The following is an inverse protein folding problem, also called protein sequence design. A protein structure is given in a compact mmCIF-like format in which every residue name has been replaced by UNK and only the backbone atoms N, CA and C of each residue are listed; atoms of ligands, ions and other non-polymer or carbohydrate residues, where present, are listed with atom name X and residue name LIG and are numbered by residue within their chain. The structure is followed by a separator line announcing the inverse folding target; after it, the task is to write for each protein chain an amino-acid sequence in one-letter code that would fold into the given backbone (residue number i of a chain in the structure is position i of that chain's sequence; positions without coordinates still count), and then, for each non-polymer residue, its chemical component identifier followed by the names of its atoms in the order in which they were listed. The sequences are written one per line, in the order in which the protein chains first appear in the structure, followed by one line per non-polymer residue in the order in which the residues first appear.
data_IF_207281098934
#
_entry.id   IF_207281098934
#
_cell.length_a   1.000
_cell.length_b   1.000
_cell.length_c   1.000
_cell.angle_alpha   90.00
_cell.angle_beta   90.00
_cell.angle_gamma   90.00
#
_symmetry.space_group_name_H-M   'P 1'
#
loop_
_entity.id
_entity.type
_entity.pdbx_description
1 polymer ?
#
# COMPACT_ATOMS: atom_id res chain seq x y z
N UNK A 1 16.45 37.03 -4.40
CA UNK A 1 15.47 35.23 -4.37
C UNK A 1 16.02 34.71 -5.94
N UNK A 2 16.07 33.72 -5.60
CA UNK A 2 16.45 32.85 -6.55
C UNK A 2 15.54 32.13 -7.25
N UNK A 3 15.17 32.45 -8.70
CA UNK A 3 13.78 31.94 -9.36
C UNK A 3 14.79 30.34 -8.92
N UNK A 4 14.03 29.55 -8.72
CA UNK A 4 14.04 27.85 -8.81
C UNK A 4 13.30 27.43 -9.91
N UNK A 5 13.69 28.16 -11.15
CA UNK A 5 13.14 27.38 -12.13
C UNK A 5 12.57 25.70 -12.08
N UNK A 6 11.53 25.67 -12.34
CA UNK A 6 10.85 24.37 -11.89
C UNK A 6 10.92 23.58 -12.72
N UNK A 7 11.76 22.21 -12.47
CA UNK A 7 12.12 21.72 -12.92
C UNK A 7 11.09 20.21 -13.16
N UNK A 8 9.70 20.90 -13.57
CA UNK A 8 8.20 19.59 -13.64
C UNK A 8 8.80 18.52 -14.13
N UNK A 9 9.72 18.30 -15.29
CA UNK A 9 10.22 17.29 -16.21
C UNK A 9 10.43 16.22 -15.54
N UNK A 10 11.27 16.31 -14.57
CA UNK A 10 12.13 15.93 -13.37
C UNK A 10 10.60 15.11 -12.28
N UNK A 11 10.36 16.29 -11.57
CA UNK A 11 9.31 15.95 -10.70
C UNK A 11 8.09 14.97 -11.10
N UNK A 12 7.87 14.87 -12.48
CA UNK A 12 6.72 13.90 -13.65
C UNK A 12 7.88 12.99 -13.67
N UNK A 13 8.84 12.84 -14.04
CA UNK A 13 9.17 11.28 -14.31
C UNK A 13 9.57 10.62 -12.95
N UNK A 14 9.54 11.18 -11.91
CA UNK A 14 9.87 10.65 -10.33
C UNK A 14 8.25 9.97 -10.19
N UNK A 15 7.46 10.69 -10.55
CA UNK A 15 5.67 10.26 -10.49
C UNK A 15 5.60 9.10 -11.13
N UNK A 16 6.09 9.44 -12.76
CA UNK A 16 5.41 8.14 -13.44
C UNK A 16 6.41 6.89 -13.30
N UNK A 17 7.42 6.87 -12.30
CA UNK A 17 8.77 5.60 -12.31
C UNK A 17 7.43 5.53 -10.78
N UNK A 18 7.38 6.22 -9.70
CA UNK A 18 6.63 5.81 -8.73
C UNK A 18 5.32 4.94 -9.05
N UNK A 19 4.40 5.76 -9.88
CA UNK A 19 3.48 5.03 -10.14
C UNK A 19 3.79 3.50 -10.96
N UNK A 20 4.58 3.48 -11.64
CA UNK A 20 4.75 1.85 -12.22
C UNK A 20 5.45 1.23 -11.26
N UNK A 21 5.85 1.65 -10.08
CA UNK A 21 6.64 0.41 -9.16
C UNK A 21 5.37 0.30 -8.48
N UNK A 22 4.40 0.68 -8.36
CA UNK A 22 3.22 0.51 -7.31
C UNK A 22 2.33 0.06 -8.22
N UNK A 23 2.01 -0.05 -9.46
CA UNK A 23 0.99 -0.64 -10.31
C UNK A 23 1.21 -1.92 -10.58
N UNK A 24 3.11 -2.03 -10.80
CA UNK A 24 3.39 -3.39 -11.20
C UNK A 24 3.49 -4.35 -10.28
N UNK A 25 3.97 -3.84 -8.77
CA UNK A 25 4.15 -4.76 -7.67
C UNK A 25 2.96 -4.83 -6.67
N UNK A 26 2.57 -4.15 -6.32
CA UNK A 26 0.90 -4.33 -5.63
C UNK A 26 -0.24 -4.64 -6.68
N UNK A 27 -0.78 -4.02 -7.66
CA UNK A 27 -1.81 -4.12 -8.26
C UNK A 27 -1.54 -5.53 -9.39
N UNK A 28 -0.51 -5.52 -9.95
CA UNK A 28 -0.07 -6.22 -10.96
C UNK A 28 0.46 -7.90 -10.25
N UNK A 29 1.50 -7.51 -9.62
CA UNK A 29 1.69 -8.32 -9.10
C UNK A 29 0.93 -9.18 -7.61
N UNK A 30 1.05 -8.49 -6.75
CA UNK A 30 0.44 -8.64 -5.30
C UNK A 30 -0.99 -8.93 -5.48
N UNK A 31 -2.05 -8.30 -6.19
CA UNK A 31 -3.17 -8.56 -6.03
C UNK A 31 -3.61 -9.43 -6.43
N UNK A 32 -3.05 -10.20 -8.00
CA UNK A 32 -3.11 -10.67 -8.80
C UNK A 32 -3.07 -12.68 -8.58
N UNK A 33 -2.01 -12.45 -7.27
CA UNK A 33 -1.52 -13.75 -7.09
C UNK A 33 -2.69 -14.11 -5.90
N UNK A 34 -2.73 -12.92 -5.03
CA UNK A 34 -3.43 -12.72 -3.73
C UNK A 34 -4.44 -13.91 -2.60
N UNK A 35 -5.73 -13.47 -3.98
CA UNK A 35 -6.82 -14.62 -3.78
C UNK A 35 -6.41 -16.30 -3.85
N UNK A 36 -5.35 -16.50 -4.84
CA UNK A 36 -4.66 -17.99 -4.97
C UNK A 36 -3.78 -18.45 -3.64
N UNK A 37 -3.04 -17.47 -3.52
CA UNK A 37 -2.46 -17.85 -2.17
C UNK A 37 -2.84 -18.46 -1.01
N UNK A 38 -3.76 -17.14 -0.36
CA UNK A 38 -4.74 -17.03 0.83
C UNK A 38 -5.46 -18.47 0.84
N UNK A 39 -6.31 -18.87 -0.58
CA UNK A 39 -7.00 -19.77 -0.22
C UNK A 39 -5.63 -21.21 -0.47
N UNK A 40 -5.02 -21.72 -1.40
CA UNK A 40 -4.45 -22.60 -1.89
C UNK A 40 -3.32 -23.03 -0.99
N UNK A 41 -2.27 -22.01 -0.55
CA UNK A 41 -1.16 -22.04 0.31
C UNK A 41 -1.16 -22.20 1.65
N UNK A 42 -1.69 -20.72 2.14
CA UNK A 42 -2.30 -20.80 3.36
C UNK A 42 -3.30 -21.12 4.31
N UNK A 43 -4.45 -21.77 3.07
CA UNK A 43 -5.77 -22.60 3.47
C UNK A 43 -6.76 -21.60 4.06
N UNK A 44 -6.65 -20.31 4.13
CA UNK A 44 -7.62 -19.74 5.08
C UNK A 44 -8.87 -19.93 4.26
N UNK A 45 -9.80 -20.35 5.43
CA UNK A 45 -11.31 -20.24 4.85
C UNK A 45 -12.06 -19.05 4.69
N UNK A 46 -13.00 -18.90 4.15
CA UNK A 46 -13.81 -17.77 3.51
C UNK A 46 -14.29 -16.73 4.67
N UNK A 47 -14.59 -17.53 6.29
CA UNK A 47 -14.90 -16.65 7.00
C UNK A 47 -13.75 -15.98 7.62
N UNK A 48 -12.24 -16.59 7.77
CA UNK A 48 -11.39 -15.85 8.12
C UNK A 48 -10.52 -15.06 7.42
N UNK A 49 -10.86 -15.30 5.88
CA UNK A 49 -10.76 -14.08 4.70
C UNK A 49 -11.62 -13.46 4.99
N UNK A 50 -12.82 -13.30 5.45
CA UNK A 50 -13.88 -12.02 5.60
C UNK A 50 -13.59 -11.01 6.79
N UNK A 51 -12.53 -11.64 7.92
CA UNK A 51 -11.56 -11.14 9.17
C UNK A 51 -11.21 -10.08 8.44
N UNK A 52 -9.91 -10.77 7.68
CA UNK A 52 -8.22 -10.16 7.10
C UNK A 52 -8.99 -9.21 6.39
N UNK A 53 -10.17 -9.47 5.43
CA UNK A 53 -11.05 -8.29 4.77
C UNK A 53 -11.39 -7.00 5.63
N UNK A 54 -12.10 -7.52 6.40
CA UNK A 54 -12.84 -6.17 7.63
C UNK A 54 -11.23 -5.37 7.75
N UNK A 55 -10.35 -6.07 8.90
CA UNK A 55 -9.42 -5.74 9.20
C UNK A 55 -8.72 -5.06 7.95
N UNK A 56 -8.19 -5.06 7.27
CA UNK A 56 -8.29 -4.37 5.44
C UNK A 56 -8.99 -3.28 5.25
N UNK A 57 -10.03 -3.14 5.63
CA UNK A 57 -11.10 -1.78 5.31
C UNK A 57 -10.91 -0.86 6.15
N UNK A 58 -11.32 -1.62 7.32
CA UNK A 58 -10.73 0.01 8.63
C UNK A 58 -10.20 1.23 8.40
N UNK A 59 -8.37 1.00 8.38
CA UNK A 59 -7.74 2.05 7.45
C UNK A 59 -8.40 2.94 6.74
N UNK A 60 -9.04 2.32 5.53
CA UNK A 60 -9.59 3.42 4.55
C UNK A 60 -10.93 4.21 4.81
N UNK A 61 -11.69 3.38 6.16
CA UNK A 61 -12.90 4.00 6.77
C UNK A 61 -12.29 4.89 7.49
N UNK A 62 -10.87 4.71 8.35
CA UNK A 62 -10.10 5.93 8.90
C UNK A 62 -9.59 6.93 7.98
N UNK A 63 -9.47 7.14 6.92
CA UNK A 63 -8.49 7.63 5.95
C UNK A 63 -8.91 9.03 5.90
N UNK A 64 -10.04 9.68 5.96
CA UNK A 64 -10.22 11.13 6.39
C UNK A 64 -9.83 11.42 7.60
N UNK A 65 -9.94 11.20 8.82
CA UNK A 65 -9.16 11.67 10.41
C UNK A 65 -7.49 11.21 9.80
N UNK A 66 -7.14 10.21 9.21
CA UNK A 66 -5.32 9.89 9.03
C UNK A 66 -5.38 11.43 7.95
N UNK A 67 -5.83 11.33 7.03
CA UNK A 67 -6.17 12.97 6.10
C UNK A 67 -5.81 14.16 7.19
N UNK A 68 -7.06 14.86 8.11
CA UNK A 68 -6.70 15.71 8.88
C UNK A 68 -5.66 15.23 9.91
N UNK A 69 -4.93 14.29 10.42
CA UNK A 69 -3.79 14.23 11.28
C UNK A 69 -2.71 14.89 10.42
N UNK A 70 -2.61 14.11 8.94
CA UNK A 70 -1.31 14.75 8.54
C UNK A 70 -1.59 16.06 7.85
N UNK A 71 -2.75 16.93 8.20
CA UNK A 71 -3.13 18.14 6.68
C UNK A 71 -1.54 18.65 6.76
N UNK A 72 -0.48 18.53 7.91
CA UNK A 72 0.87 19.59 8.14
C UNK A 72 1.94 19.20 7.21
N UNK A 73 1.33 17.74 6.75
CA UNK A 73 2.98 16.93 6.10
C UNK A 73 2.72 17.37 4.62
N UNK A 74 3.69 18.05 3.87
CA UNK A 74 3.94 17.98 2.43
C UNK A 74 3.39 16.91 2.01
N UNK A 75 2.41 17.06 1.07
CA UNK A 75 2.24 15.90 0.23
C UNK A 75 3.00 14.42 -0.69
N UNK A 76 3.85 15.06 -1.16
CA UNK A 76 4.95 14.07 -1.52
C UNK A 76 5.68 13.52 -0.46
N UNK A 77 6.07 13.95 0.98
CA UNK A 77 6.74 13.34 2.11
C UNK A 77 5.92 12.48 2.44
N UNK A 78 4.44 13.06 2.49
CA UNK A 78 3.64 11.87 3.10
C UNK A 78 3.84 10.80 2.45
N UNK A 79 3.10 10.95 0.60
CA UNK A 79 3.28 9.89 -0.65
C UNK A 79 4.22 8.97 -0.18
N UNK A 80 5.50 9.03 0.02
CA UNK A 80 6.58 8.59 0.07
C UNK A 80 6.47 7.82 1.83
N UNK A 81 6.24 8.33 2.58
CA UNK A 81 5.95 7.67 4.02
C UNK A 81 4.88 6.23 4.07
N UNK A 82 3.91 6.54 3.19
CA UNK A 82 3.16 5.58 2.86
C UNK A 82 3.58 4.86 2.18
N UNK A 83 4.74 4.45 1.58
CA UNK A 83 4.64 4.13 0.45
C UNK A 83 5.71 3.29 0.82
N UNK A 84 6.91 3.97 1.81
CA UNK A 84 7.47 2.21 2.55
C UNK A 84 6.55 1.79 3.67
N UNK A 85 5.14 2.65 4.05
CA UNK A 85 4.89 1.67 5.33
C UNK A 85 4.12 0.76 4.12
N UNK A 86 3.44 0.75 3.28
CA UNK A 86 3.02 -0.39 2.54
C UNK A 86 3.91 -1.12 1.84
N UNK A 87 5.04 -0.90 1.60
CA UNK A 87 6.02 -2.05 1.20
C UNK A 87 6.28 -2.89 2.20
N UNK A 88 6.77 -2.07 3.55
CA UNK A 88 6.95 -2.93 4.36
C UNK A 88 6.13 -3.86 4.83
N UNK A 89 5.11 -3.60 4.85
CA UNK A 89 3.37 -4.65 5.07
C UNK A 89 3.59 -6.08 4.39
N UNK A 90 3.75 -5.43 2.80
CA UNK A 90 3.43 -6.45 1.84
C UNK A 90 5.04 -7.35 1.54
N UNK A 91 5.99 -6.26 2.20
CA UNK A 91 7.36 -7.67 1.73
C UNK A 91 7.32 -8.32 3.40
N UNK A 92 6.85 -8.35 4.08
CA UNK A 92 6.14 -9.39 5.36
C UNK A 92 5.49 -10.15 5.36
N UNK A 93 4.85 -10.01 3.89
CA UNK A 93 3.47 -11.09 3.74
C UNK A 93 4.09 -12.29 3.33
N UNK A 94 5.44 -12.17 2.34
CA UNK A 94 6.22 -13.38 2.61
C UNK A 94 6.22 -14.16 3.68
N UNK A 95 7.00 -13.44 4.76
CA UNK A 95 6.97 -14.60 5.83
C UNK A 95 5.66 -15.44 6.74
N UNK A 96 4.84 -15.00 5.97
CA UNK A 96 3.34 -15.84 6.46
C UNK A 96 2.98 -16.62 5.82
N UNK A 97 2.95 -18.18 7.08
CA UNK A 97 3.19 -19.81 6.69
C UNK A 97 1.37 -20.01 7.16
N UNK A 98 1.21 -19.22 7.92
CA UNK A 98 -0.59 -19.63 8.53
C UNK A 98 -1.19 -18.56 8.98
N UNK A 99 -2.68 -18.21 9.56
CA UNK A 99 -3.45 -17.19 9.77
C UNK A 99 -4.23 -18.42 10.73
N UNK A 100 -3.56 -17.38 12.32
CA UNK A 100 -4.31 -18.13 13.15
C UNK A 100 -5.60 -17.02 13.76
N UNK A 101 -6.60 -17.40 12.61
CA UNK A 101 -7.29 -16.35 13.02
C UNK A 101 -8.19 -17.34 13.62
N UNK A 102 -8.11 -17.29 15.34
CA UNK A 102 -8.29 -18.36 15.97
C UNK A 102 -7.66 -19.07 16.48
#
# INVERSE_FOLDING_TARGET
MRKKDSDWGKDLIILVIAIFFLGFGFEGTYMAIYTNFITDDIGVKPTELGIIESIRETPGFLSAFLAALTMQIPSPILGGIVLIVMSIGIGAFSQIHTVNAV
#
